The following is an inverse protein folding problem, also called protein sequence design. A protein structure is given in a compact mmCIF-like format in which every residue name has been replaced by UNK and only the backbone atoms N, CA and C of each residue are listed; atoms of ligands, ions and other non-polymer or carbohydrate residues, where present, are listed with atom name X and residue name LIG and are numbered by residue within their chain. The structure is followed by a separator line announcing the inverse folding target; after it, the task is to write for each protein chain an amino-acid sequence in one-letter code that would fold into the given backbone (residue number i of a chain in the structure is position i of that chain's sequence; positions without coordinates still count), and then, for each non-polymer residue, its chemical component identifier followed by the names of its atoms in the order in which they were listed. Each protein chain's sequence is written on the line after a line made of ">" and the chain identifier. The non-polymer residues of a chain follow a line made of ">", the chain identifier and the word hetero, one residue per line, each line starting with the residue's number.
data_IF_391815689880
#
_entry.id   IF_391815689880
#
_cell.length_a   1.000
_cell.length_b   1.000
_cell.length_c   1.000
_cell.angle_alpha   90.00
_cell.angle_beta   90.00
_cell.angle_gamma   90.00
#
_symmetry.space_group_name_H-M   'P 1'
#
loop_
_entity.id
_entity.type
_entity.pdbx_description
1 polymer ?
#
# COMPACT_ATOMS: atom_id res chain seq x y z
N UNK A 1 26.12 -17.39 -9.06
CA UNK A 1 25.29 -16.15 -8.68
C UNK A 1 23.89 -16.34 -8.06
N UNK A 2 23.89 -16.20 -7.58
CA UNK A 2 22.74 -16.18 -5.85
C UNK A 2 21.34 -15.51 -6.30
N UNK A 3 19.92 -16.10 -6.61
CA UNK A 3 19.04 -15.72 -7.47
C UNK A 3 18.60 -14.75 -6.54
N UNK A 4 18.91 -14.28 -5.17
CA UNK A 4 18.53 -12.77 -4.56
C UNK A 4 18.95 -11.60 -5.39
N UNK A 5 19.68 -12.01 -6.39
CA UNK A 5 20.87 -10.69 -7.01
C UNK A 5 19.66 -10.06 -7.97
N UNK A 6 19.17 -11.42 -8.76
CA UNK A 6 18.07 -11.31 -9.95
C UNK A 6 16.75 -10.85 -9.27
N UNK A 7 16.31 -11.13 -8.37
CA UNK A 7 14.77 -10.82 -6.96
C UNK A 7 15.30 -9.35 -7.07
N UNK A 8 16.61 -8.64 -6.87
CA UNK A 8 16.58 -7.57 -6.42
C UNK A 8 16.52 -6.75 -7.40
N UNK A 9 17.48 -6.65 -8.39
CA UNK A 9 17.61 -6.35 -9.81
C UNK A 9 15.84 -6.10 -10.25
N UNK A 10 15.23 -7.01 -10.45
CA UNK A 10 14.19 -7.07 -11.13
C UNK A 10 13.04 -6.28 -10.54
N UNK A 11 13.24 -6.65 -9.08
CA UNK A 11 12.54 -4.94 -8.06
C UNK A 11 12.68 -3.79 -8.15
N UNK A 12 14.25 -3.56 -8.45
CA UNK A 12 14.36 -2.36 -8.43
C UNK A 12 14.07 -1.19 -9.96
N UNK A 13 14.35 -2.22 -10.84
CA UNK A 13 13.80 -1.77 -12.56
C UNK A 13 12.07 -1.78 -12.70
N UNK A 14 11.38 -3.18 -11.68
CA UNK A 14 9.98 -2.60 -11.40
C UNK A 14 9.65 -1.05 -10.91
N UNK A 15 10.19 -1.03 -9.58
CA UNK A 15 10.14 0.16 -8.78
C UNK A 15 10.56 1.20 -9.30
N UNK A 16 11.71 1.30 -10.38
CA UNK A 16 12.08 2.20 -11.50
C UNK A 16 11.27 2.57 -12.45
N UNK A 17 10.19 1.87 -12.98
CA UNK A 17 9.37 1.82 -14.22
C UNK A 17 7.97 2.72 -13.56
N UNK A 18 7.74 2.15 -11.99
CA UNK A 18 6.54 2.58 -11.92
C UNK A 18 6.60 4.43 -12.41
N UNK A 19 7.44 5.45 -11.97
CA UNK A 19 7.41 6.63 -12.61
C UNK A 19 7.09 7.06 -13.83
N UNK A 20 7.01 6.11 -14.95
CA UNK A 20 6.66 6.47 -16.19
C UNK A 20 5.09 6.21 -16.15
N UNK A 21 5.00 5.14 -15.01
CA UNK A 21 3.21 4.78 -14.95
C UNK A 21 2.43 5.90 -14.60
N UNK A 22 3.31 6.58 -13.53
CA UNK A 22 2.44 8.06 -13.09
C UNK A 22 2.45 9.13 -13.89
N UNK A 23 3.99 9.55 -14.61
CA UNK A 23 3.52 10.07 -15.78
C UNK A 23 2.39 10.02 -17.19
N UNK A 24 2.27 8.80 -17.38
CA UNK A 24 1.42 9.08 -17.39
C UNK A 24 -0.31 8.95 -17.56
N UNK A 25 -0.34 8.81 -15.93
CA UNK A 25 -1.48 9.29 -15.33
C UNK A 25 -0.94 10.62 -14.75
N UNK A 26 -0.50 11.73 -15.36
CA UNK A 26 -0.85 13.03 -15.32
C UNK A 26 -2.08 14.12 -14.77
N UNK A 27 -3.35 13.63 -14.93
CA UNK A 27 -4.62 14.10 -15.35
C UNK A 27 -5.03 13.65 -13.67
N UNK A 28 -4.45 12.37 -12.92
CA UNK A 28 -5.38 12.15 -12.04
C UNK A 28 -4.89 12.66 -10.82
N UNK A 29 -5.14 13.20 -9.29
CA UNK A 29 -5.09 13.33 -8.17
C UNK A 29 -4.29 12.14 -7.28
N UNK A 30 -2.94 12.45 -7.18
CA UNK A 30 -2.28 11.61 -6.51
C UNK A 30 -3.22 10.70 -5.25
N UNK A 31 -4.25 11.76 -4.45
CA UNK A 31 -5.13 11.37 -3.84
C UNK A 31 -6.45 10.70 -3.86
N UNK A 32 -6.97 10.39 -5.32
CA UNK A 32 -7.59 9.68 -5.71
C UNK A 32 -6.89 8.02 -6.04
N UNK A 33 -5.35 8.37 -6.44
CA UNK A 33 -5.04 6.92 -6.54
C UNK A 33 -4.72 6.10 -4.95
N UNK A 34 -4.24 7.09 -3.95
CA UNK A 34 -3.96 6.20 -2.81
C UNK A 34 -5.68 6.14 -2.46
N UNK A 35 -6.86 6.36 -2.66
CA UNK A 35 -7.99 6.64 -2.47
C UNK A 35 -8.41 4.94 -2.69
N UNK A 36 -8.15 5.02 -4.00
CA UNK A 36 -8.70 3.74 -4.61
C UNK A 36 -7.57 2.17 -4.03
N UNK A 37 -6.45 2.79 -3.92
CA UNK A 37 -5.59 1.16 -3.43
C UNK A 37 -6.20 1.26 -1.76
N UNK A 38 -6.77 2.32 -1.12
CA UNK A 38 -6.95 2.03 0.18
C UNK A 38 -8.47 0.91 0.28
N UNK A 39 -9.17 1.35 -0.90
CA UNK A 39 -10.34 0.55 -0.96
C UNK A 39 -10.01 -0.44 -1.54
N UNK A 40 -9.30 -1.52 -2.16
CA UNK A 40 -9.17 -2.04 -2.97
C UNK A 40 -8.22 -3.12 -2.05
N UNK A 41 -7.64 -2.33 -0.71
CA UNK A 41 -6.27 -3.28 0.43
C UNK A 41 -7.87 -3.59 1.05
N UNK A 42 -8.80 -2.79 1.44
CA UNK A 42 -9.78 -3.06 2.32
C UNK A 42 -10.59 -4.12 1.39
N UNK A 43 -11.09 -4.18 0.36
CA UNK A 43 -11.61 -5.26 -0.01
C UNK A 43 -11.11 -6.78 -0.13
N UNK A 44 -9.73 -6.47 -0.54
CA UNK A 44 -9.46 -7.81 0.11
C UNK A 44 -8.78 -8.49 0.71
N UNK A 45 -8.65 -7.56 1.65
CA UNK A 45 -8.24 -8.01 3.47
C UNK A 45 -9.59 -8.29 3.70
N UNK A 46 -10.54 -7.75 3.35
CA UNK A 46 -12.37 -8.29 3.97
C UNK A 46 -12.37 -9.47 3.93
N UNK A 47 -12.85 -9.99 2.11
CA UNK A 47 -12.95 -10.91 1.36
C UNK A 47 -11.99 -12.45 2.05
N UNK A 48 -10.26 -11.98 2.31
CA UNK A 48 -9.13 -12.83 2.49
C UNK A 48 -10.18 -12.62 4.52
N UNK A 49 -10.46 -12.36 5.43
CA UNK A 49 -10.93 -12.03 7.05
C UNK A 49 -12.34 -12.94 6.44
N UNK A 50 -13.18 -13.00 5.62
CA UNK A 50 -14.18 -13.68 5.65
C UNK A 50 -14.11 -14.66 5.07
N UNK A 51 -13.32 -15.32 3.63
CA UNK A 51 -12.93 -16.71 3.34
C UNK A 51 -12.02 -17.66 4.83
N UNK A 52 -11.87 -17.03 5.72
CA UNK A 52 -10.79 -17.38 6.98
C UNK A 52 -11.86 -17.69 8.12
N UNK A 53 -12.89 -17.44 7.64
CA UNK A 53 -14.04 -17.34 9.29
C UNK A 53 -13.20 -16.32 10.15
N UNK A 54 -12.37 -15.47 10.38
CA UNK A 54 -11.54 -14.47 11.24
C UNK A 54 -12.56 -13.19 11.71
N UNK A 55 -13.39 -13.34 12.07
CA UNK A 55 -14.44 -11.92 11.73
C UNK A 55 -13.60 -11.91 13.67
N UNK A 56 -13.75 -12.70 14.78
CA UNK A 56 -13.50 -12.71 15.76
C UNK A 56 -12.56 -11.94 16.22
N UNK A 57 -11.29 -12.65 15.37
CA UNK A 57 -10.24 -12.21 15.55
C UNK A 57 -9.77 -10.61 15.20
N UNK A 58 -10.41 -9.72 14.11
CA UNK A 58 -10.48 -8.80 13.61
C UNK A 58 -11.23 -8.05 14.95
N UNK A 59 -11.92 -8.48 15.11
CA UNK A 59 -12.83 -7.70 16.31
C UNK A 59 -12.21 -7.89 17.79
N UNK A 60 -11.79 -8.53 18.51
CA UNK A 60 -10.29 -9.00 19.09
C UNK A 60 -9.27 -7.75 19.00
N UNK A 61 -8.56 -7.34 17.93
CA UNK A 61 -7.54 -6.91 17.26
C UNK A 61 -8.07 -5.45 17.44
N UNK A 62 -9.25 -4.82 17.41
CA UNK A 62 -9.72 -3.65 17.05
C UNK A 62 -10.41 -3.17 18.40
N UNK A 63 -10.27 -4.41 19.72
CA UNK A 63 -10.42 -3.95 21.03
C UNK A 63 -8.98 -3.75 21.56
N UNK A 64 -7.99 -4.36 20.81
CA UNK A 64 -6.77 -3.77 21.65
C UNK A 64 -6.29 -2.60 20.68
N UNK A 65 -6.14 -1.43 21.96
CA UNK A 65 -5.86 -0.53 21.62
C UNK A 65 -4.58 -0.29 21.22
N UNK A 66 -3.49 -0.67 21.91
CA UNK A 66 -2.25 -1.05 21.47
C UNK A 66 -2.07 -1.43 19.83
N UNK A 67 -2.52 -2.54 19.89
CA UNK A 67 -2.54 -3.26 18.09
C UNK A 67 -2.85 -2.06 17.08
N UNK A 68 -3.91 -1.57 17.55
CA UNK A 68 -4.90 -0.63 16.50
C UNK A 68 -4.37 0.84 16.58
N UNK A 69 -3.39 1.15 17.72
CA UNK A 69 -2.67 2.01 17.38
C UNK A 69 -1.23 1.88 16.88
N UNK A 70 -0.62 1.11 16.85
CA UNK A 70 0.44 0.30 15.98
C UNK A 70 0.23 -0.01 14.48
N UNK A 71 -0.91 -0.37 13.76
CA UNK A 71 -1.75 -0.37 12.89
C UNK A 71 -2.01 1.15 12.28
N UNK A 72 -2.64 1.81 12.99
CA UNK A 72 -3.03 3.38 12.85
C UNK A 72 -1.84 3.98 12.56
N UNK A 73 -0.46 3.81 12.98
CA UNK A 73 0.82 5.19 12.90
C UNK A 73 1.40 3.95 11.65
N UNK A 74 1.93 2.81 11.65
CA UNK A 74 1.91 2.10 10.37
C UNK A 74 1.42 2.25 9.14
N UNK A 75 -0.07 1.99 9.36
CA UNK A 75 -0.71 2.67 8.01
C UNK A 75 -0.83 4.03 7.16
N UNK A 76 -0.57 5.23 8.43
CA UNK A 76 -0.37 6.61 8.12
C UNK A 76 1.12 6.72 7.50
N UNK A 77 2.25 6.28 7.95
CA UNK A 77 3.70 6.49 7.29
C UNK A 77 3.38 5.65 6.03
N UNK A 78 2.64 4.58 5.92
CA UNK A 78 3.06 4.22 4.49
C UNK A 78 1.91 5.58 3.75
N UNK A 79 0.92 5.49 3.94
CA UNK A 79 0.16 6.19 3.12
C UNK A 79 0.89 7.69 2.94
N UNK A 80 1.45 8.21 3.71
CA UNK A 80 2.49 9.38 3.65
C UNK A 80 3.46 9.30 2.42
N UNK A 81 4.41 7.82 3.04
CA UNK A 81 5.40 7.77 1.94
C UNK A 81 4.72 7.69 0.28
N UNK A 82 3.54 6.75 0.41
CA UNK A 82 2.91 6.94 -1.08
C UNK A 82 2.81 8.12 -1.45
N UNK A 83 2.53 8.66 -0.69
CA UNK A 83 1.60 10.25 -1.21
C UNK A 83 2.48 10.87 -2.11
N UNK A 84 4.16 11.26 -1.32
CA UNK A 84 5.11 11.99 -1.10
C UNK A 84 5.77 11.42 -2.67
N UNK A 85 5.84 10.08 -2.56
CA UNK A 85 6.13 9.24 -4.21
C UNK A 85 5.72 9.55 -4.98
N UNK A 86 4.11 9.86 -5.26
CA UNK A 86 3.34 10.06 -6.61
C UNK A 86 3.50 11.32 -6.47
N UNK A 87 3.25 12.25 -5.88
CA UNK A 87 3.62 13.77 -5.45
C UNK A 87 4.61 14.29 -6.51
N UNK A 88 5.95 13.51 -5.74
CA UNK A 88 7.53 14.06 -6.31
C UNK A 88 7.82 13.60 -8.17
N UNK A 89 7.01 12.60 -7.99
CA UNK A 89 7.18 11.94 -9.53
C UNK A 89 6.15 13.13 -10.79
N UNK A 90 4.96 13.14 -9.90
CA UNK A 90 4.16 14.05 -11.06
C UNK A 90 4.24 15.85 -10.53
N UNK A 91 4.77 16.06 -9.59
CA UNK A 91 4.75 17.31 -9.64
C UNK A 91 5.81 17.83 -9.29
N UNK A 92 7.27 17.08 -9.01
CA UNK A 92 8.88 17.48 -9.19
C UNK A 92 9.44 17.19 -10.26
#
# INVERSE_FOLDING_TARGET
>A
MSKGIVYAAGAYVAWGLLPIFWKALHGVPAFEILAHRIVWALLVGAALIGLRGRWGALGAALRNRRTLLTFVASSLLLAFNWLIYIWAVNDG
#
